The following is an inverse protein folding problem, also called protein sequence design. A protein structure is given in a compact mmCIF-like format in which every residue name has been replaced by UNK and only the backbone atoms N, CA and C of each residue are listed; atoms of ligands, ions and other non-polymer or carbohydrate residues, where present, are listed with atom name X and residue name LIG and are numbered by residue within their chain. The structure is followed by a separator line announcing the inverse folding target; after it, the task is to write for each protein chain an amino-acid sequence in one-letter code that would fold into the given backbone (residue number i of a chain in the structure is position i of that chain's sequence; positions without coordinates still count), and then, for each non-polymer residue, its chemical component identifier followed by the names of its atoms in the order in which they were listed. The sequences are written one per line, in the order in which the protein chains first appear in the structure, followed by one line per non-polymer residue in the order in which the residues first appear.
data_IF_725810588874
#
_entry.id   IF_725810588874
#
_cell.length_a   1.000
_cell.length_b   1.000
_cell.length_c   1.000
_cell.angle_alpha   90.00
_cell.angle_beta   90.00
_cell.angle_gamma   90.00
#
_symmetry.space_group_name_H-M   'P 1'
#
loop_
_entity.id
_entity.type
_entity.pdbx_description
1 polymer ?
#
# COMPACT_ATOMS: atom_id res chain seq x y z
N UNK A 1 -15.71 -5.51 -3.80
CA UNK A 1 -16.87 -5.25 -4.53
C UNK A 1 -16.97 -4.03 -5.80
N UNK A 2 -16.78 -2.83 -5.75
CA UNK A 2 -17.07 -2.19 -6.58
C UNK A 2 -16.08 -2.79 -7.81
N UNK A 3 -14.68 -2.70 -7.78
CA UNK A 3 -14.17 -3.18 -8.67
C UNK A 3 -14.41 -4.41 -9.38
N UNK A 4 -15.22 -5.73 -8.90
CA UNK A 4 -16.07 -6.36 -9.51
C UNK A 4 -17.09 -5.93 -9.97
N UNK A 5 -18.20 -4.98 -9.89
CA UNK A 5 -19.41 -4.43 -10.50
C UNK A 5 -18.79 -3.85 -11.67
N UNK A 6 -17.53 -2.60 -11.74
CA UNK A 6 -16.92 -2.21 -12.24
C UNK A 6 -16.32 -3.20 -13.58
N UNK A 7 -15.71 -4.18 -13.50
CA UNK A 7 -15.44 -5.25 -14.29
C UNK A 7 -16.74 -5.50 -15.20
N UNK A 8 -17.96 -5.45 -14.62
CA UNK A 8 -19.24 -6.11 -15.18
C UNK A 8 -20.00 -5.34 -15.77
N UNK A 9 -19.21 -4.15 -15.89
CA UNK A 9 -19.76 -2.75 -16.42
C UNK A 9 -19.38 -2.51 -17.33
N UNK A 10 -20.26 -2.59 -18.73
CA UNK A 10 -19.47 -2.52 -20.26
C UNK A 10 -19.40 -1.05 -20.62
N UNK A 11 -20.06 -0.76 -20.12
CA UNK A 11 -19.78 1.30 -20.00
C UNK A 11 -18.61 1.78 -19.52
N UNK A 12 -18.37 1.11 -18.66
CA UNK A 12 -16.96 1.25 -18.12
C UNK A 12 -15.98 1.23 -18.95
N UNK A 13 -15.34 1.97 -18.89
CA UNK A 13 -13.60 1.79 -19.70
C UNK A 13 -12.83 2.25 -19.86
N UNK A 14 -12.36 2.62 -18.21
CA UNK A 14 -11.04 2.68 -17.38
C UNK A 14 -11.34 2.66 -15.91
N UNK A 15 -10.24 2.33 -15.11
CA UNK A 15 -10.56 2.76 -13.86
C UNK A 15 -9.76 4.14 -13.27
N UNK A 16 -10.02 4.83 -12.33
CA UNK A 16 -9.07 5.72 -11.74
C UNK A 16 -9.00 5.34 -10.34
N UNK A 17 -8.28 5.11 -9.69
CA UNK A 17 -8.26 5.23 -8.31
C UNK A 17 -7.54 6.82 -8.02
N UNK A 18 -8.47 7.23 -7.10
CA UNK A 18 -8.21 8.36 -6.23
C UNK A 18 -7.55 7.40 -4.43
N UNK A 19 -6.48 7.96 -4.82
CA UNK A 19 -5.72 7.17 -3.42
C UNK A 19 -5.43 9.03 -2.32
N UNK A 20 -5.63 8.64 -1.10
CA UNK A 20 -5.31 9.68 -0.15
C UNK A 20 -5.52 9.01 1.41
N UNK A 21 -4.39 8.20 1.60
CA UNK A 21 -3.57 7.46 2.38
C UNK A 21 -2.88 7.13 3.11
N UNK A 22 -2.28 7.33 3.96
CA UNK A 22 -1.17 6.96 4.88
C UNK A 22 -0.51 5.69 5.08
N UNK A 23 -1.34 4.77 4.43
CA UNK A 23 -1.11 2.94 4.29
C UNK A 23 -2.45 2.49 5.05
N UNK A 24 -1.76 0.88 6.05
CA UNK A 24 -2.46 0.49 6.67
C UNK A 24 -2.16 -1.27 6.62
N UNK A 25 -3.25 -1.82 6.46
CA UNK A 25 -3.02 -3.39 6.76
C UNK A 25 -2.57 -3.81 5.57
N UNK A 26 -1.27 -4.61 5.08
CA UNK A 26 -0.84 -5.40 4.03
C UNK A 26 -1.98 -6.12 3.33
N UNK A 27 -2.66 -7.06 4.60
CA UNK A 27 -3.61 -8.09 3.82
C UNK A 27 -4.49 -7.04 2.95
N UNK A 28 -5.17 -6.12 3.71
CA UNK A 28 -6.27 -4.96 2.80
C UNK A 28 -5.41 -5.40 1.77
N UNK A 29 -4.41 -3.88 1.35
CA UNK A 29 -3.56 -3.90 0.40
C UNK A 29 -3.66 -5.40 -0.75
N UNK A 30 -3.27 -6.42 0.23
CA UNK A 30 -3.21 -7.41 -1.41
C UNK A 30 -4.26 -8.00 -1.81
N UNK A 31 -5.38 -7.87 -1.34
CA UNK A 31 -6.87 -8.31 -1.64
C UNK A 31 -7.48 -7.19 -2.40
N UNK A 32 -7.28 -5.96 -2.38
CA UNK A 32 -7.90 -4.79 -2.96
C UNK A 32 -6.99 -4.67 -4.49
N UNK A 33 -5.26 -5.37 -4.19
CA UNK A 33 -4.72 -5.50 -5.55
C UNK A 33 -4.72 -6.90 -5.72
N UNK A 34 -4.78 -7.92 -5.48
CA UNK A 34 -5.46 -9.02 -6.44
C UNK A 34 -7.04 -8.79 -7.10
N UNK A 35 -7.88 -8.21 -6.81
CA UNK A 35 -9.09 -7.57 -7.48
C UNK A 35 -8.67 -6.50 -8.82
N UNK A 36 -8.04 -5.72 -8.46
CA UNK A 36 -7.35 -4.76 -9.68
C UNK A 36 -6.94 -5.64 -10.27
N UNK A 37 -5.71 -6.23 -10.22
CA UNK A 37 -5.32 -7.47 -11.19
C UNK A 37 -6.29 -8.48 -12.24
N UNK A 38 -7.35 -8.53 -11.21
CA UNK A 38 -8.22 -9.22 -11.84
C UNK A 38 -9.05 -8.68 -12.98
N UNK A 39 -9.06 -7.52 -12.37
CA UNK A 39 -10.04 -6.61 -13.30
C UNK A 39 -9.07 -6.41 -14.64
N UNK A 40 -8.12 -6.15 -14.67
CA UNK A 40 -6.99 -6.35 -15.76
C UNK A 40 -6.95 -7.08 -16.55
N UNK A 41 -6.62 -8.51 -15.78
CA UNK A 41 -7.00 -9.59 -16.35
C UNK A 41 -8.12 -9.91 -17.38
N UNK A 42 -9.40 -9.67 -16.93
CA UNK A 42 -10.73 -9.36 -17.57
C UNK A 42 -10.92 -8.84 -18.67
N UNK A 43 -10.80 -7.88 -18.19
CA UNK A 43 -11.55 -6.39 -19.03
C UNK A 43 -10.51 -6.13 -20.33
N UNK A 44 -8.95 -6.27 -19.94
CA UNK A 44 -8.01 -5.24 -20.68
C UNK A 44 -7.95 -3.83 -20.45
N UNK A 45 -9.23 -3.27 -19.44
CA UNK A 45 -9.32 -2.28 -19.46
C UNK A 45 -7.84 -1.26 -18.67
N UNK A 46 -7.44 -0.13 -18.67
CA UNK A 46 -6.52 0.83 -18.55
C UNK A 46 -7.20 0.72 -16.83
N UNK A 47 -5.57 0.85 -15.51
CA UNK A 47 -6.14 1.48 -14.51
C UNK A 47 -5.46 2.83 -14.20
N UNK A 48 -5.69 3.85 -13.69
CA UNK A 48 -4.29 4.91 -13.31
C UNK A 48 -4.94 5.33 -12.10
N UNK A 49 -3.67 5.61 -10.90
CA UNK A 49 -3.95 6.07 -9.74
C UNK A 49 -3.68 7.19 -10.01
N UNK A 50 -3.96 8.06 -8.80
CA UNK A 50 -3.85 9.54 -8.81
C UNK A 50 -3.72 10.08 -7.40
N UNK A 51 -2.75 10.04 -6.70
CA UNK A 51 -2.44 10.65 -4.88
C UNK A 51 -3.07 12.26 -4.83
N UNK A 52 -3.87 12.19 -3.45
CA UNK A 52 -3.89 13.80 -3.33
C UNK A 52 -2.83 14.00 -2.37
N UNK A 53 -3.14 14.23 -1.08
CA UNK A 53 -2.12 14.99 -0.26
C UNK A 53 -1.05 13.70 0.07
N UNK A 54 -1.57 12.14 0.26
CA UNK A 54 -0.91 10.98 0.84
C UNK A 54 -1.39 10.00 -0.10
N UNK A 55 0.05 9.05 -0.73
CA UNK A 55 -0.34 7.67 -1.39
C UNK A 55 0.50 6.63 -1.09
N UNK A 56 1.01 6.51 0.26
CA UNK A 56 2.50 5.71 0.99
C UNK A 56 2.24 4.17 1.69
N UNK A 57 3.31 3.17 1.76
CA UNK A 57 3.15 2.36 1.86
C UNK A 57 2.20 1.57 1.57
N UNK A 58 0.99 0.90 2.46
CA UNK A 58 0.02 -0.34 1.63
C UNK A 58 -0.44 0.32 0.47
N UNK A 59 -1.38 2.04 0.71
CA UNK A 59 -1.53 2.88 -0.28
C UNK A 59 -1.16 3.14 -1.48
N UNK A 60 0.61 2.97 -1.42
CA UNK A 60 1.04 2.56 -2.43
C UNK A 60 1.23 1.46 -3.18
N UNK A 61 1.53 0.34 -1.94
CA UNK A 61 1.31 -1.04 -2.40
C UNK A 61 -0.22 -1.14 -3.41
N UNK A 62 -1.12 -0.60 -3.28
CA UNK A 62 -1.94 -1.07 -4.03
C UNK A 62 -1.98 -0.09 -5.26
N UNK A 63 -1.56 0.98 -5.27
CA UNK A 63 -1.06 1.77 -6.55
C UNK A 63 -0.53 1.46 -7.68
N UNK A 64 1.03 0.69 -6.82
CA UNK A 64 2.11 -0.08 -7.63
C UNK A 64 1.45 -0.77 -8.41
N UNK A 65 0.64 -2.27 -7.85
CA UNK A 65 0.57 -3.42 -8.23
C UNK A 65 -0.61 -3.65 -9.38
N UNK A 66 -1.00 -2.44 -10.08
CA UNK A 66 -2.04 -2.90 -11.07
C UNK A 66 -2.09 -1.66 -11.60
N UNK A 67 -1.56 0.08 -11.76
CA UNK A 67 -1.73 0.83 -12.33
C UNK A 67 -0.76 0.90 -13.66
N UNK A 68 -1.38 1.33 -14.72
CA UNK A 68 -0.79 1.23 -15.64
C UNK A 68 0.02 2.72 -15.92
N UNK A 69 -0.46 3.77 -15.02
CA UNK A 69 -0.07 5.24 -14.85
C UNK A 69 -0.24 5.29 -13.43
N UNK A 70 0.55 6.41 -12.97
CA UNK A 70 0.07 6.53 -11.03
C UNK A 70 0.31 8.36 -11.41
N UNK A 71 -0.10 9.06 -10.76
CA UNK A 71 0.02 10.24 -10.61
C UNK A 71 0.10 11.28 -8.98
N UNK A 72 1.01 12.12 -9.27
CA UNK A 72 1.06 12.79 -7.82
C UNK A 72 1.18 13.64 -7.94
N UNK A 73 0.97 15.06 -6.99
CA UNK A 73 1.08 16.21 -7.05
C UNK A 73 2.67 15.81 -6.22
N UNK A 74 3.48 17.27 -6.60
CA UNK A 74 4.69 17.97 -6.55
C UNK A 74 5.06 17.32 -5.08
N UNK A 75 3.77 18.02 -4.27
CA UNK A 75 4.06 18.01 -2.36
C UNK A 75 3.28 16.68 -2.12
N UNK A 76 2.81 15.34 -2.70
CA UNK A 76 1.83 14.58 -2.24
C UNK A 76 3.27 14.05 -1.62
N UNK A 77 2.74 13.44 -0.82
CA UNK A 77 3.83 12.52 0.50
C UNK A 77 3.43 11.10 -0.12
N UNK A 78 4.64 10.17 -0.72
CA UNK A 78 4.84 8.53 -1.04
C UNK A 78 5.77 7.84 -0.73
N UNK A 79 5.87 7.21 -1.12
CA UNK A 79 6.85 5.66 -0.46
C UNK A 79 5.96 4.87 0.42
N UNK A 80 7.24 4.79 1.75
CA UNK A 80 7.13 4.49 2.80
C UNK A 80 7.00 2.89 2.79
N UNK A 81 8.07 2.65 1.77
CA UNK A 81 8.07 0.90 1.09
C UNK A 81 8.51 0.31 2.44
N UNK A 82 7.62 -0.28 3.39
CA UNK A 82 8.52 -0.89 4.72
C UNK A 82 7.35 -1.77 5.73
N UNK A 83 8.09 -2.54 6.44
CA UNK A 83 6.87 -3.03 7.42
C UNK A 83 7.32 -3.09 8.87
N UNK A 84 6.16 -2.79 9.75
CA UNK A 84 7.04 -2.77 10.86
C UNK A 84 5.64 -3.20 12.15
N UNK A 85 5.97 -3.81 13.08
CA UNK A 85 4.73 -4.26 14.17
C UNK A 85 5.33 -3.66 15.49
N UNK A 86 4.36 -2.70 16.18
CA UNK A 86 5.11 -2.13 17.07
C UNK A 86 4.21 -2.67 17.91
N UNK A 87 5.21 -2.51 18.97
CA UNK A 87 4.72 -3.09 20.69
C UNK A 87 5.36 -2.26 21.43
N UNK A 88 4.85 -2.70 22.61
CA UNK A 88 5.05 -1.67 23.90
C UNK A 88 5.02 -2.73 25.21
N UNK A 89 5.86 -2.45 25.79
CA UNK A 89 6.26 -2.92 27.64
C UNK A 89 5.91 -1.62 28.24
N UNK A 90 4.87 -2.59 29.21
CA UNK A 90 4.36 -1.52 30.49
C UNK A 90 4.55 -2.18 31.61
N UNK A 91 5.24 -3.50 31.51
CA UNK A 91 5.88 -3.87 32.90
C UNK A 91 6.40 -2.93 33.82
N UNK A 92 7.06 -1.48 33.80
CA UNK A 92 7.84 -1.06 34.88
C UNK A 92 6.05 -0.30 35.65
N UNK A 93 6.07 0.61 34.46
CA UNK A 93 4.12 1.36 34.78
C UNK A 93 3.56 0.22 35.97
N UNK A 94 3.03 -1.16 35.40
CA UNK A 94 2.19 -2.21 36.15
C UNK A 94 2.79 -1.96 37.78
N UNK A 95 3.97 -2.30 37.86
CA UNK A 95 5.00 -2.34 39.22
C UNK A 95 4.76 -1.06 40.00
N UNK A 96 4.81 -0.30 39.42
CA UNK A 96 4.43 0.96 39.90
C UNK A 96 3.58 1.58 40.51
N UNK A 97 2.22 1.17 40.14
CA UNK A 97 0.96 1.34 40.61
C UNK A 97 0.17 -0.08 41.32
N UNK A 98 1.43 -0.81 41.43
CA UNK A 98 0.65 -2.14 42.32
C UNK A 98 -0.02 -3.23 41.44
N UNK A 99 0.08 -3.31 40.52
CA UNK A 99 -0.61 -4.42 39.57
C UNK A 99 0.25 -5.45 39.40
N UNK A 100 0.00 -6.51 39.65
CA UNK A 100 0.45 -8.19 39.17
C UNK A 100 -0.23 -8.57 38.06
N UNK A 101 0.23 -9.26 37.13
CA UNK A 101 -0.19 -10.31 35.97
C UNK A 101 0.28 -11.19 36.16
N UNK A 102 -0.76 -12.18 35.91
CA UNK A 102 -0.48 -13.79 35.55
C UNK A 102 -0.62 -14.43 34.31
N UNK A 103 -0.61 -15.47 33.70
CA UNK A 103 -0.96 -15.81 32.41
C UNK A 103 -0.77 -17.57 32.72
N UNK A 104 -2.08 -18.43 32.51
CA UNK A 104 -1.97 -19.72 32.41
C UNK A 104 -2.16 -19.74 30.74
N UNK A 105 -0.78 -20.46 30.06
CA UNK A 105 -1.09 -20.66 28.53
C UNK A 105 -0.62 -22.19 28.21
N UNK A 106 -0.91 -22.33 27.26
CA UNK A 106 -0.64 -23.41 26.29
C UNK A 106 0.55 -24.23 25.69
N UNK A 107 1.11 -22.72 25.42
CA UNK A 107 2.22 -22.64 24.73
C UNK A 107 3.19 -21.27 25.14
N UNK A 108 4.18 -21.76 24.73
CA UNK A 108 5.71 -20.33 24.93
C UNK A 108 5.28 -19.60 23.95
N UNK A 109 5.11 -19.21 23.16
CA UNK A 109 4.69 -18.24 22.37
C UNK A 109 3.30 -17.32 22.42
N UNK A 110 2.34 -18.04 23.24
CA UNK A 110 1.13 -17.71 22.88
C UNK A 110 0.74 -16.43 23.10
N UNK A 111 1.37 -15.81 24.15
CA UNK A 111 1.83 -14.63 24.43
C UNK A 111 2.63 -13.43 24.49
N UNK A 112 3.19 -13.74 23.01
CA UNK A 112 4.01 -12.81 21.88
C UNK A 112 3.29 -11.40 21.71
N UNK A 113 3.96 -10.29 21.98
CA UNK A 113 3.77 -9.27 21.89
C UNK A 113 3.06 -8.54 23.62
N UNK A 114 3.06 -9.64 24.36
CA UNK A 114 2.20 -9.41 25.21
C UNK A 114 2.96 -8.09 26.01
N UNK A 115 1.96 -6.87 26.45
CA UNK A 115 2.69 -5.41 27.65
C UNK A 115 3.02 -5.73 28.66
N UNK A 116 2.79 -6.40 29.48
CA UNK A 116 3.38 -6.86 30.43
C UNK A 116 4.31 -7.51 31.14
N UNK A 117 5.05 -8.08 30.07
CA UNK A 117 6.12 -8.19 30.04
C UNK A 117 7.28 -7.99 28.93
N UNK A 118 8.64 -7.61 29.12
CA UNK A 118 9.41 -7.77 27.84
C UNK A 118 9.62 -9.15 26.82
N UNK A 119 10.00 -8.62 25.53
CA UNK A 119 9.74 -9.82 24.65
C UNK A 119 11.07 -10.38 24.77
N UNK A 120 10.84 -11.29 24.77
CA UNK A 120 12.76 -12.31 24.41
C UNK A 120 12.99 -12.62 23.29
N UNK A 121 14.34 -12.73 22.97
CA UNK A 121 15.06 -12.44 21.65
C UNK A 121 14.69 -13.54 20.87
N UNK A 122 13.79 -14.19 21.24
CA UNK A 122 13.36 -15.22 20.18
C UNK A 122 12.02 -15.35 19.69
N UNK A 123 11.46 -14.62 20.90
CA UNK A 123 10.28 -14.00 20.10
C UNK A 123 9.83 -12.80 18.99
N UNK A 124 11.74 -11.43 19.20
CA UNK A 124 11.60 -11.25 18.38
C UNK A 124 12.31 -11.76 17.08
N UNK A 125 12.96 -12.85 17.02
CA UNK A 125 13.29 -13.29 16.10
C UNK A 125 12.51 -13.61 14.98
N UNK A 126 11.46 -14.16 15.76
CA UNK A 126 9.91 -15.26 15.01
C UNK A 126 9.19 -13.70 14.18
N UNK A 127 9.07 -12.49 15.05
CA UNK A 127 8.41 -11.54 14.59
C UNK A 127 8.87 -10.47 13.62
N UNK A 128 10.29 -10.84 13.72
CA UNK A 128 11.20 -10.04 12.59
C UNK A 128 10.86 -10.97 10.91
N UNK A 129 11.12 -12.08 10.92
CA UNK A 129 10.97 -13.31 10.38
C UNK A 129 9.77 -12.50 9.68
N UNK A 130 8.60 -12.74 9.95
CA UNK A 130 7.11 -12.33 9.44
C UNK A 130 7.44 -11.39 8.55
N UNK A 131 7.56 -9.72 9.43
CA UNK A 131 8.31 -8.63 8.76
C UNK A 131 8.95 -8.11 7.80
N UNK A 132 9.74 -9.47 7.56
CA UNK A 132 10.69 -9.48 6.73
C UNK A 132 10.21 -10.19 5.16
N UNK A 133 8.96 -11.13 5.31
CA UNK A 133 8.59 -12.30 4.91
C UNK A 133 7.68 -11.16 4.07
N UNK A 134 6.63 -10.11 4.82
CA UNK A 134 5.43 -8.96 4.20
C UNK A 134 6.35 -8.17 3.44
N UNK A 135 7.63 -7.67 3.97
CA UNK A 135 8.41 -6.72 3.18
C UNK A 135 9.11 -7.39 1.60
N UNK A 136 9.16 -8.41 1.98
CA UNK A 136 9.85 -8.88 0.51
C UNK A 136 8.57 -8.86 -0.55
N UNK A 137 7.39 -9.78 -0.09
CA UNK A 137 6.11 -9.45 -1.11
C UNK A 137 5.97 -7.91 -1.59
N UNK A 138 5.82 -7.22 -0.38
CA UNK A 138 5.59 -5.87 -1.04
C UNK A 138 7.22 -5.20 -1.87
N UNK A 139 8.40 -5.62 -1.45
CA UNK A 139 9.04 -5.47 -2.76
C UNK A 139 9.07 -6.02 -4.15
N UNK A 140 8.65 -7.13 -4.30
CA UNK A 140 8.10 -8.00 -5.40
C UNK A 140 6.84 -7.46 -6.01
N UNK A 141 5.98 -7.23 -5.28
CA UNK A 141 5.04 -6.53 -5.72
C UNK A 141 5.08 -5.17 -6.24
N UNK A 142 5.96 -4.55 -5.93
CA UNK A 142 6.15 -2.98 -6.01
C UNK A 142 7.04 -3.40 -7.60
N UNK A 143 7.91 -3.83 -7.56
CA UNK A 143 9.08 -4.30 -8.37
C UNK A 143 8.44 -4.56 -10.25
N UNK A 144 7.40 -5.72 -9.80
CA UNK A 144 6.59 -6.13 -10.68
C UNK A 144 5.67 -4.61 -11.47
N UNK A 145 5.00 -4.49 -10.30
CA UNK A 145 4.56 -3.09 -10.94
C UNK A 145 4.68 -2.15 -11.89
N UNK A 146 6.14 -1.55 -11.08
CA UNK A 146 6.43 -1.00 -11.26
C UNK A 146 7.53 -1.24 -12.24
N UNK A 147 7.26 -2.57 -12.69
CA UNK A 147 8.77 -2.82 -13.89
C UNK A 147 10.30 -2.51 -13.55
N UNK A 148 10.85 -2.41 -12.15
CA UNK A 148 11.73 -2.01 -11.69
C UNK A 148 12.51 -3.50 -10.70
N UNK A 149 14.10 -3.56 -11.37
CA UNK A 149 14.57 -4.40 -10.62
C UNK A 149 14.68 -3.94 -9.17
N UNK A 150 14.50 -5.28 -7.93
CA UNK A 150 14.20 -5.57 -7.01
C UNK A 150 15.43 -5.14 -6.08
N UNK A 151 16.55 -5.16 -6.19
CA UNK A 151 17.68 -4.74 -6.16
C UNK A 151 17.87 -3.25 -5.89
N UNK A 152 17.84 -2.86 -7.03
CA UNK A 152 17.03 -0.84 -7.51
C UNK A 152 16.19 -0.60 -6.58
N UNK A 153 15.30 -1.28 -6.64
CA UNK A 153 13.46 -0.67 -5.40
C UNK A 153 14.58 -0.42 -4.48
N UNK A 154 15.04 -1.71 -3.93
CA UNK A 154 15.55 -1.82 -2.36
C UNK A 154 16.01 -0.13 -1.59
N UNK A 155 16.95 -0.09 -2.98
CA UNK A 155 17.85 1.20 -2.09
C UNK A 155 17.07 2.42 -1.89
N UNK A 156 15.90 2.00 -2.35
CA UNK A 156 14.65 3.99 -1.79
C UNK A 156 13.70 2.97 -1.45
N UNK A 157 13.46 1.70 -0.47
CA UNK A 157 12.64 0.98 0.03
C UNK A 157 12.95 0.70 2.12
N UNK A 158 13.91 1.60 2.23
CA UNK A 158 13.97 1.54 3.94
C UNK A 158 12.71 2.07 4.60
N UNK A 159 11.97 2.57 4.19
CA UNK A 159 10.75 2.63 4.81
C UNK A 159 10.09 4.49 5.06
N UNK A 160 11.46 5.22 4.32
CA UNK A 160 11.25 6.49 3.66
C UNK A 160 9.99 7.02 3.08
N UNK A 161 9.73 8.22 3.26
CA UNK A 161 8.47 8.75 2.38
C UNK A 161 9.23 9.91 1.17
N UNK A 162 8.56 9.93 0.51
CA UNK A 162 8.95 10.93 -0.31
C UNK A 162 8.25 11.87 -1.25
N UNK A 163 8.42 13.11 -1.42
CA UNK A 163 7.60 14.05 -2.26
C UNK A 163 7.01 13.04 -3.91
N UNK A 164 6.03 13.99 -3.58
CA UNK A 164 5.55 13.60 -5.76
C UNK A 164 7.06 13.69 -6.58
N UNK A 165 7.76 14.94 -6.42
CA UNK A 165 8.47 15.33 -7.18
C UNK A 165 9.59 14.22 -7.06
N UNK A 166 10.00 14.16 -5.97
CA UNK A 166 11.32 13.01 -5.52
C UNK A 166 10.91 11.43 -6.07
N UNK A 167 9.86 10.79 -6.03
CA UNK A 167 8.70 9.86 -6.58
C UNK A 167 8.81 9.38 -7.95
N UNK A 168 9.04 10.72 -8.58
CA UNK A 168 9.10 10.79 -10.24
C UNK A 168 10.50 10.07 -10.58
N UNK A 169 11.27 11.32 -9.75
CA UNK A 169 12.86 10.86 -10.44
C UNK A 169 13.35 9.61 -10.41
N UNK A 170 12.91 8.80 -9.26
CA UNK A 170 13.33 7.47 -8.92
C UNK A 170 12.55 6.69 -9.49
N UNK A 171 11.43 6.94 -10.12
CA UNK A 171 10.89 5.88 -11.00
C UNK A 171 9.30 5.23 -10.07
N UNK A 172 9.19 5.83 -8.91
CA UNK A 172 7.95 5.04 -8.26
C UNK A 172 6.41 5.72 -8.65
N UNK A 173 6.67 6.72 -9.13
CA UNK A 173 5.45 7.31 -10.23
C UNK A 173 6.13 8.00 -10.96
N UNK A 174 4.69 8.07 -12.17
CA UNK A 174 5.33 8.10 -13.98
C UNK A 174 4.93 9.96 -13.75
N UNK A 175 3.89 10.66 -13.07
CA UNK A 175 3.96 11.68 -13.55
C UNK A 175 3.71 12.97 -12.64
N UNK A 176 3.94 13.42 -12.21
CA UNK A 176 3.60 14.87 -11.87
C UNK A 176 2.64 15.76 -12.07
N UNK A 177 1.53 15.47 -11.60
CA UNK A 177 0.31 16.04 -12.10
C UNK A 177 -1.14 15.53 -10.95
N UNK A 178 -2.08 16.74 -11.12
CA UNK A 178 -3.24 16.63 -10.20
C UNK A 178 -4.04 15.61 -10.64
N UNK A 179 -5.27 15.39 -10.12
CA UNK A 179 -6.49 14.49 -10.34
C UNK A 179 -7.12 14.56 -11.63
N UNK A 180 -7.70 15.96 -12.26
CA UNK A 180 -7.32 15.98 -13.66
C UNK A 180 -6.47 15.67 -14.59
N UNK A 181 -5.12 15.75 -14.39
CA UNK A 181 -4.08 15.66 -15.31
C UNK A 181 -4.14 13.78 -15.90
N UNK A 182 -4.37 13.30 -14.12
CA UNK A 182 -4.99 12.29 -14.19
C UNK A 182 -6.18 11.36 -15.10
N UNK A 183 -7.13 12.36 -15.13
CA UNK A 183 -8.67 11.58 -15.84
C UNK A 183 -8.27 12.12 -17.22
N UNK A 184 -7.56 13.06 -17.52
CA UNK A 184 -7.60 13.30 -19.16
C UNK A 184 -6.30 12.40 -19.79
N UNK A 185 -5.24 11.60 -19.32
CA UNK A 185 -3.97 10.57 -19.59
C UNK A 185 -5.12 9.19 -19.31
N UNK A 186 -6.55 9.55 -18.82
CA UNK A 186 -7.40 7.86 -18.30
C UNK A 186 -7.97 7.90 -19.74
N UNK A 187 -8.35 9.16 -20.10
CA UNK A 187 -9.46 9.22 -21.34
C UNK A 187 -8.78 9.20 -22.44
N UNK A 188 -7.81 9.47 -22.54
CA UNK A 188 -6.65 9.00 -24.44
C UNK A 188 -6.64 7.98 -23.63
N UNK A 189 -6.20 6.83 -23.03
CA UNK A 189 -5.43 5.47 -22.86
C UNK A 189 -7.40 4.66 -23.31
N UNK A 190 -8.17 4.92 -22.59
CA UNK A 190 -9.70 4.42 -23.32
C UNK A 190 -10.01 5.07 -24.55
N UNK A 191 -9.88 5.48 -25.09
CA UNK A 191 -10.09 6.20 -26.53
C UNK A 191 -10.79 7.36 -26.76
N UNK A 192 -10.70 8.29 -24.94
CA UNK A 192 -11.52 9.52 -25.28
C UNK A 192 -10.36 10.89 -25.96
N UNK A 193 -11.23 11.80 -26.07
CA UNK A 193 -10.73 13.09 -26.07
C UNK A 193 -10.82 13.85 -25.04
N UNK A 194 -9.78 14.34 -24.13
CA UNK A 194 -10.47 15.31 -23.49
C UNK A 194 -10.69 14.39 -21.87
N UNK A 195 -11.31 15.08 -21.57
CA UNK A 195 -11.89 14.48 -19.84
C UNK A 195 -13.21 13.49 -20.28
N UNK A 196 -12.86 12.41 -19.88
CA UNK A 196 -14.34 11.46 -19.91
C UNK A 196 -15.51 11.54 -19.05
N UNK A 197 -16.94 11.09 -19.35
CA UNK A 197 -17.49 11.36 -17.87
C UNK A 197 -16.92 10.55 -16.92
N UNK A 198 -17.22 10.86 -15.57
CA UNK A 198 -16.73 9.92 -14.36
C UNK A 198 -17.78 9.88 -13.94
N UNK A 199 -17.84 8.04 -13.70
CA UNK A 199 -18.88 7.90 -12.21
C UNK A 199 -18.24 7.69 -10.78
N UNK A 200 -18.22 8.10 -10.30
CA UNK A 200 -18.05 8.13 -8.67
C UNK A 200 -18.57 7.21 -8.50
N UNK A 201 -17.43 5.97 -7.72
CA UNK A 201 -18.29 4.84 -6.62
C UNK A 201 -18.07 5.02 -5.46
N UNK A 202 -19.20 5.70 -4.66
CA UNK A 202 -19.19 5.93 -3.06
C UNK A 202 -18.86 5.04 -2.56
N UNK A 203 -18.12 5.27 -1.18
CA UNK A 203 -17.59 3.99 -0.36
C UNK A 203 -19.22 3.43 0.45
#
# INVERSE_FOLDING_TARGET
RQIREAAEDDSVKALVLRIDSGGGSATAAEEIGRELIRFKEKTNKPIVSTMGDMGASAAYWIAACASDKIYANSTTLTGSIGVYMPYMNTEELFKKIGISTGKIKSGTFKDIMSTDRPMTEEEKAILQRIVNEIYEDFIATVAAGRKMDAGKLRSYADGRIYTGAQAKNIGLIDEVGNYYDALEATGRMAGFDGIPPVKEREQ
#
